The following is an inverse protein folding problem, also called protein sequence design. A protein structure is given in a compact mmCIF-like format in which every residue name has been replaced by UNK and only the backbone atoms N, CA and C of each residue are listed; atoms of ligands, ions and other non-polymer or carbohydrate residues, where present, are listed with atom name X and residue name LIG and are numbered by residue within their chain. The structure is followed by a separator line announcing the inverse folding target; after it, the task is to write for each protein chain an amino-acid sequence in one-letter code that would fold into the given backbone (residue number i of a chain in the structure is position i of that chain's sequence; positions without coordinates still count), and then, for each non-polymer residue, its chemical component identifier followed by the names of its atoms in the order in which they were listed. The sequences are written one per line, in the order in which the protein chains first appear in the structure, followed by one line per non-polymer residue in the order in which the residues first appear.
data_IF_150116826264
#
_entry.id   IF_150116826264
#
_cell.length_a   1.000
_cell.length_b   1.000
_cell.length_c   1.000
_cell.angle_alpha   90.00
_cell.angle_beta   90.00
_cell.angle_gamma   90.00
#
_symmetry.space_group_name_H-M   'P 1'
#
loop_
_entity.id
_entity.type
_entity.pdbx_description
1 polymer ?
#
# COMPACT_ATOMS: atom_id res chain seq x y z
N UNK A 1 -4.91 18.68 13.87
CA UNK A 1 -5.83 17.14 13.48
C UNK A 1 -5.08 16.43 14.96
N UNK A 2 -6.37 16.25 15.69
CA UNK A 2 -5.83 14.78 16.98
C UNK A 2 -5.73 13.48 15.99
N UNK A 3 -4.89 12.63 16.35
CA UNK A 3 -4.84 11.26 15.83
C UNK A 3 -6.04 10.45 15.56
N UNK A 4 -7.14 10.40 16.32
CA UNK A 4 -8.61 9.99 16.42
C UNK A 4 -9.26 10.81 15.22
N UNK A 5 -8.65 11.83 14.85
CA UNK A 5 -9.33 12.59 13.65
C UNK A 5 -9.07 11.51 11.92
N UNK A 6 -7.91 11.30 12.18
CA UNK A 6 -7.17 10.93 11.31
C UNK A 6 -7.39 9.88 10.89
N UNK A 7 -7.65 8.40 11.92
CA UNK A 7 -8.30 7.11 12.01
C UNK A 7 -9.56 6.76 11.60
N UNK A 8 -9.86 8.05 12.04
CA UNK A 8 -11.48 8.08 11.72
C UNK A 8 -11.95 8.26 10.85
N UNK A 9 -11.39 9.68 9.59
CA UNK A 9 -11.62 9.94 8.38
C UNK A 9 -10.60 9.73 7.38
N UNK A 10 -10.08 9.19 7.61
CA UNK A 10 -9.17 8.50 6.56
C UNK A 10 -9.98 7.54 5.49
N UNK A 11 -9.60 8.00 4.03
CA UNK A 11 -10.14 7.51 3.57
C UNK A 11 -9.71 7.01 2.32
N UNK A 12 -9.53 6.07 1.35
CA UNK A 12 -9.15 6.00 0.14
C UNK A 12 -9.44 7.05 -0.67
N UNK A 13 -8.33 7.99 -1.51
CA UNK A 13 -8.55 8.61 -2.43
C UNK A 13 -8.66 7.93 -3.54
N UNK A 14 -9.54 8.84 -4.75
CA UNK A 14 -9.92 8.10 -5.85
C UNK A 14 -8.98 9.23 -7.24
N UNK A 15 -8.69 10.28 -6.92
CA UNK A 15 -7.91 11.04 -7.57
C UNK A 15 -6.71 11.57 -6.85
N UNK A 16 -5.20 11.24 -7.27
CA UNK A 16 -4.21 11.58 -7.02
C UNK A 16 -3.62 11.99 -7.77
N UNK A 17 -3.10 13.31 -7.34
CA UNK A 17 -2.34 14.53 -8.21
C UNK A 17 -1.12 15.53 -7.68
N UNK A 18 -0.38 15.94 -8.03
CA UNK A 18 1.12 16.87 -7.91
C UNK A 18 -0.16 18.10 -7.03
N UNK A 19 1.07 18.40 -6.12
CA UNK A 19 1.92 17.96 -5.42
C UNK A 19 2.01 17.00 -4.48
N UNK A 20 3.05 15.62 -4.90
CA UNK A 20 3.56 14.87 -3.96
C UNK A 20 3.83 15.13 -2.68
N UNK A 21 4.21 14.20 -2.11
CA UNK A 21 5.08 14.41 -0.45
C UNK A 21 6.53 14.78 -0.98
N UNK A 22 6.76 15.87 -0.47
CA UNK A 22 8.35 16.21 -0.13
C UNK A 22 9.20 15.31 0.29
N UNK A 23 10.36 15.30 0.11
CA UNK A 23 11.64 14.43 0.67
C UNK A 23 11.10 14.72 2.48
N UNK A 24 10.81 16.01 3.20
CA UNK A 24 10.57 15.81 4.33
C UNK A 24 9.71 15.61 4.62
N UNK A 25 8.43 15.72 4.13
CA UNK A 25 7.02 14.20 3.93
C UNK A 25 7.53 13.01 4.40
N UNK A 26 7.96 12.65 3.04
CA UNK A 26 8.60 11.00 2.98
C UNK A 26 9.30 10.62 3.80
N UNK A 27 10.09 11.35 4.45
CA UNK A 27 11.08 11.11 6.09
C UNK A 27 10.33 11.02 7.02
N UNK A 28 8.71 11.67 7.66
CA UNK A 28 7.58 11.69 8.20
C UNK A 28 6.91 9.93 8.28
N UNK A 29 6.70 9.92 7.04
CA UNK A 29 5.98 9.06 6.24
C UNK A 29 6.72 7.46 6.37
N UNK A 30 8.12 7.81 6.37
CA UNK A 30 8.52 6.28 6.30
C UNK A 30 9.07 5.95 8.11
N UNK A 31 9.38 6.83 8.98
CA UNK A 31 9.46 7.05 10.09
C UNK A 31 8.32 6.11 10.64
N UNK A 32 6.93 6.87 10.57
CA UNK A 32 5.94 6.45 10.84
C UNK A 32 5.59 4.67 10.68
N UNK A 33 5.93 4.57 9.33
CA UNK A 33 6.31 2.86 9.51
C UNK A 33 7.14 2.24 10.01
N UNK A 34 8.04 2.68 9.96
CA UNK A 34 9.14 2.27 10.63
C UNK A 34 8.96 2.21 12.39
N UNK A 35 7.75 2.74 12.79
CA UNK A 35 6.83 2.64 14.29
C UNK A 35 5.77 1.42 14.48
N UNK A 36 5.79 0.69 13.03
CA UNK A 36 4.67 -0.34 13.34
C UNK A 36 5.53 -1.57 13.86
N UNK A 37 4.03 -2.04 15.24
CA UNK A 37 4.14 -3.30 15.54
C UNK A 37 4.88 -4.62 15.01
N UNK A 38 6.09 -4.99 15.73
CA UNK A 38 6.77 -6.04 14.95
C UNK A 38 7.39 -6.85 15.99
N UNK A 39 6.70 -8.18 15.96
CA UNK A 39 7.01 -9.28 16.54
C UNK A 39 8.57 -9.65 16.72
N UNK A 40 9.02 -9.88 17.72
CA UNK A 40 10.88 -10.31 17.74
C UNK A 40 11.66 -8.95 16.87
N UNK A 41 11.24 -7.81 16.40
CA UNK A 41 11.82 -6.77 16.08
C UNK A 41 12.80 -7.22 14.57
N UNK A 42 11.74 -8.00 14.13
CA UNK A 42 12.57 -8.41 12.62
C UNK A 42 12.73 -7.15 12.04
N UNK A 43 11.60 -6.16 11.58
CA UNK A 43 11.50 -4.85 10.64
C UNK A 43 11.51 -5.43 9.32
N UNK A 44 11.05 -6.32 8.86
CA UNK A 44 10.25 -7.31 8.15
C UNK A 44 10.16 -6.63 6.62
N UNK A 45 9.68 -4.97 7.38
CA UNK A 45 9.00 -4.44 5.77
C UNK A 45 10.16 -3.96 5.10
N UNK A 46 10.04 -3.65 3.16
CA UNK A 46 10.38 -3.25 2.77
C UNK A 46 9.60 -2.09 1.94
N UNK A 47 10.54 -1.53 1.48
CA UNK A 47 9.90 0.12 0.69
C UNK A 47 10.26 0.48 -0.72
N UNK A 48 10.11 0.10 -1.46
CA UNK A 48 10.14 0.33 -2.95
C UNK A 48 9.45 1.61 -3.72
N UNK A 49 10.47 2.82 -3.58
CA UNK A 49 9.27 4.25 -3.48
C UNK A 49 10.14 4.34 -5.21
N UNK A 50 8.96 4.53 -6.09
CA UNK A 50 8.75 4.61 -7.84
C UNK A 50 8.16 5.93 -7.72
N UNK A 51 8.81 6.83 -8.61
CA UNK A 51 8.12 8.25 -8.77
C UNK A 51 8.95 8.34 -10.21
N UNK A 52 8.50 9.67 -11.41
CA UNK A 52 9.02 10.23 -12.04
C UNK A 52 8.60 9.08 -12.90
N UNK A 53 10.01 9.00 -14.16
CA UNK A 53 10.04 7.91 -15.05
C UNK A 53 9.72 6.49 -14.59
N UNK A 54 10.35 6.17 -13.37
CA UNK A 54 9.69 4.72 -12.76
C UNK A 54 9.02 4.22 -12.90
N UNK A 55 7.87 5.32 -12.50
CA UNK A 55 6.03 5.41 -12.90
C UNK A 55 5.63 4.76 -14.18
N UNK A 56 6.31 5.15 -15.21
CA UNK A 56 6.16 4.22 -16.73
C UNK A 56 6.65 2.71 -16.81
N UNK A 57 7.86 2.44 -16.08
CA UNK A 57 8.49 1.22 -16.00
C UNK A 57 7.96 0.60 -15.27
N UNK A 58 6.90 0.76 -13.89
CA UNK A 58 6.03 -0.01 -13.51
C UNK A 58 4.85 -0.17 -13.81
N UNK A 59 4.43 0.71 -14.83
CA UNK A 59 3.48 0.87 -15.59
C UNK A 59 3.44 -0.80 -16.80
N UNK A 60 4.78 -0.47 -17.68
CA UNK A 60 4.36 -1.84 -18.60
C UNK A 60 4.72 -2.84 -17.61
N UNK A 61 5.45 -2.77 -16.64
CA UNK A 61 5.34 -4.14 -15.90
C UNK A 61 4.07 -4.50 -15.56
N UNK A 62 3.11 -3.78 -15.33
CA UNK A 62 1.41 -4.17 -15.49
C UNK A 62 1.07 -4.25 -16.20
N UNK A 63 1.29 -4.01 -17.63
CA UNK A 63 0.68 -4.32 -18.46
C UNK A 63 1.60 -6.11 -19.24
N UNK A 64 2.68 -5.99 -18.63
CA UNK A 64 2.86 -6.92 -19.07
C UNK A 64 2.39 -8.40 -18.17
N UNK A 65 2.27 -8.29 -17.03
CA UNK A 65 1.59 -8.84 -15.99
C UNK A 65 0.06 -9.35 -16.76
N UNK A 66 -0.95 -8.49 -17.17
CA UNK A 66 -1.85 -8.76 -17.44
C UNK A 66 -2.16 -9.15 -19.07
N UNK A 67 -1.19 -8.70 -19.86
CA UNK A 67 -0.94 -10.26 -20.77
C UNK A 67 -0.50 -11.02 -21.01
N UNK A 68 0.29 -11.58 -19.81
CA UNK A 68 0.57 -13.52 -19.01
C UNK A 68 -0.65 -13.65 -18.64
N UNK A 69 -1.42 -13.51 -18.08
CA UNK A 69 -2.43 -13.76 -16.85
C UNK A 69 -3.97 -13.66 -17.69
N UNK A 70 -3.89 -12.79 -18.94
CA UNK A 70 -5.04 -12.67 -19.91
C UNK A 70 -4.61 -12.69 -21.58
N UNK A 71 -3.89 -13.15 -21.88
CA UNK A 71 -3.45 -13.16 -22.87
C UNK A 71 -4.81 -12.16 -24.42
N UNK A 72 -5.95 -12.71 -24.02
CA UNK A 72 -6.96 -12.12 -25.30
C UNK A 72 -6.83 -10.65 -24.85
N UNK A 73 -6.03 -9.49 -24.04
CA UNK A 73 -6.63 -8.24 -23.79
C UNK A 73 -6.36 -7.83 -24.96
N UNK A 74 -7.20 -6.73 -25.65
CA UNK A 74 -6.96 -5.90 -26.55
C UNK A 74 -5.54 -4.78 -26.18
N UNK A 75 -5.28 -3.99 -27.42
CA UNK A 75 -3.82 -3.29 -26.70
C UNK A 75 -4.49 -2.13 -26.08
N UNK A 76 -5.46 -1.41 -26.69
CA UNK A 76 -6.47 -0.05 -25.49
C UNK A 76 -6.43 -1.27 -23.52
N UNK A 77 -7.04 -2.24 -23.34
CA UNK A 77 -6.98 -2.95 -22.28
C UNK A 77 -5.63 -3.13 -22.17
N UNK A 78 -4.63 -3.36 -22.39
CA UNK A 78 -3.09 -3.50 -21.79
C UNK A 78 -2.47 -1.79 -21.91
N UNK A 79 -3.35 -1.09 -22.88
CA UNK A 79 -2.72 0.15 -22.15
C UNK A 79 -3.35 0.68 -20.63
N UNK A 80 -4.67 0.58 -20.77
CA UNK A 80 -5.54 1.20 -19.30
C UNK A 80 -4.84 0.60 -18.17
N UNK A 81 -4.25 -0.99 -18.23
CA UNK A 81 -3.15 -1.25 -17.06
C UNK A 81 -2.38 -0.83 -17.10
N UNK A 82 -1.17 -0.31 -17.93
CA UNK A 82 -0.06 0.46 -17.56
C UNK A 82 -0.32 1.89 -17.24
N UNK A 83 -1.49 2.58 -17.55
CA UNK A 83 -1.51 3.83 -16.98
C UNK A 83 -1.88 4.14 -15.54
N UNK A 84 -2.33 2.76 -15.04
CA UNK A 84 -2.84 2.32 -13.83
C UNK A 84 -1.68 2.86 -12.49
N UNK A 85 -0.74 2.79 -12.93
CA UNK A 85 0.80 3.36 -12.23
C UNK A 85 0.67 4.69 -12.24
N UNK A 86 0.33 5.52 -13.26
CA UNK A 86 0.38 6.93 -13.56
C UNK A 86 -0.51 7.64 -12.19
N UNK A 87 -1.51 7.20 -12.01
CA UNK A 87 -2.44 7.35 -11.29
C UNK A 87 -2.39 8.70 -10.06
N UNK A 88 -0.72 8.52 -9.39
CA UNK A 88 -0.42 9.61 -8.88
C UNK A 88 0.78 9.84 -9.02
N UNK A 89 1.23 10.86 -8.50
CA UNK A 89 2.45 11.79 -8.04
C UNK A 89 3.71 10.39 -8.19
N UNK A 90 3.26 9.46 -7.11
CA UNK A 90 4.29 8.90 -6.17
C UNK A 90 3.64 7.15 -6.39
N UNK A 91 4.35 5.93 -6.23
CA UNK A 91 3.68 5.11 -5.58
C UNK A 91 5.08 4.37 -4.38
N UNK A 92 4.35 3.94 -3.39
CA UNK A 92 5.15 2.93 -2.51
C UNK A 92 4.94 1.41 -3.13
N UNK A 93 5.69 0.97 -3.06
CA UNK A 93 5.36 -0.56 -2.83
C UNK A 93 6.03 -1.13 -1.64
N UNK A 94 5.11 -1.61 -1.02
CA UNK A 94 5.15 -2.02 0.63
C UNK A 94 5.53 -3.52 0.27
N UNK A 95 6.69 -4.48 0.93
CA UNK A 95 6.85 -5.42 0.83
C UNK A 95 7.06 -5.89 2.47
N UNK A 96 6.82 -7.42 2.60
CA UNK A 96 7.25 -7.84 3.58
C UNK A 96 9.37 -8.73 3.04
N UNK A 97 9.95 -8.52 3.54
CA UNK A 97 11.32 -9.35 3.58
C UNK A 97 10.82 -10.63 5.10
N UNK A 98 10.64 -11.81 3.71
CA UNK A 98 10.12 -13.05 4.49
C UNK A 98 11.49 -13.47 5.10
N UNK A 99 11.44 -14.15 6.47
CA UNK A 99 12.22 -15.29 6.95
C UNK A 99 11.49 -16.48 7.20
N UNK A 100 11.13 -17.65 6.93
CA UNK A 100 10.92 -18.25 7.27
C UNK A 100 11.56 -19.16 8.04
N UNK A 101 13.12 -19.14 8.53
CA UNK A 101 14.12 -19.73 9.33
C UNK A 101 13.86 -19.26 11.45
N UNK A 102 13.18 -18.26 11.24
CA UNK A 102 12.86 -17.62 12.39
C UNK A 102 11.74 -18.42 13.32
N UNK A 103 11.62 -18.17 14.44
CA UNK A 103 10.62 -18.73 14.96
C UNK A 103 9.07 -17.97 14.83
N UNK A 104 9.43 -16.63 14.47
CA UNK A 104 8.12 -16.04 14.47
C UNK A 104 7.49 -16.22 12.96
N UNK A 105 6.28 -16.51 12.54
CA UNK A 105 5.09 -16.91 11.41
C UNK A 105 5.89 -16.07 10.66
N UNK A 106 5.57 -16.31 9.16
CA UNK A 106 5.67 -15.46 7.86
C UNK A 106 4.62 -14.54 8.00
N UNK A 107 3.46 -15.07 8.57
CA UNK A 107 2.18 -14.58 8.68
C UNK A 107 2.24 -13.24 9.41
N UNK A 108 3.12 -13.14 10.77
CA UNK A 108 3.67 -12.01 11.90
C UNK A 108 4.17 -11.00 10.89
N UNK A 109 5.29 -11.73 10.30
CA UNK A 109 5.97 -10.87 9.06
C UNK A 109 5.65 -9.97 8.33
N UNK A 110 4.42 -10.50 7.67
CA UNK A 110 3.81 -9.85 6.37
C UNK A 110 2.50 -8.96 7.25
N UNK A 111 2.13 -9.21 8.10
CA UNK A 111 1.37 -8.54 9.03
C UNK A 111 2.26 -7.22 9.96
N UNK A 112 3.44 -6.68 10.42
CA UNK A 112 3.73 -6.32 10.25
C UNK A 112 3.96 -5.13 9.56
N UNK A 113 4.75 -5.48 8.43
CA UNK A 113 4.78 -4.80 7.19
C UNK A 113 3.26 -4.21 6.20
N UNK A 114 1.92 -4.76 6.68
CA UNK A 114 0.55 -4.36 6.48
C UNK A 114 0.21 -3.27 7.44
N UNK A 115 1.15 -3.44 8.73
CA UNK A 115 0.83 -2.18 9.70
C UNK A 115 1.70 -1.01 9.65
N UNK A 116 2.99 -1.31 8.84
CA UNK A 116 3.76 -0.03 8.80
C UNK A 116 3.11 0.58 7.06
N UNK A 117 2.69 -0.21 6.43
CA UNK A 117 1.45 0.37 5.31
C UNK A 117 0.22 1.46 5.58
N UNK A 118 -0.19 0.53 6.52
CA UNK A 118 -1.15 1.63 7.14
C UNK A 118 -0.82 2.92 7.85
N UNK A 119 0.27 2.71 8.79
CA UNK A 119 0.97 3.67 9.10
C UNK A 119 1.38 4.93 8.06
N UNK A 120 1.74 4.52 7.11
CA UNK A 120 2.13 5.53 6.29
C UNK A 120 1.38 6.13 5.35
N UNK A 121 -0.29 5.63 5.35
CA UNK A 121 -1.48 6.65 4.83
C UNK A 121 -1.99 7.49 5.84
N UNK A 122 -2.11 7.10 7.08
CA UNK A 122 -2.00 7.79 8.37
C UNK A 122 -1.30 8.90 8.27
N UNK A 123 0.24 8.63 8.10
CA UNK A 123 0.78 9.94 8.30
C UNK A 123 0.81 10.97 6.99
N UNK A 124 0.46 9.81 6.16
CA UNK A 124 0.43 10.79 4.43
C UNK A 124 -1.04 11.68 4.63
N UNK A 125 -2.51 11.71 5.34
CA UNK A 125 -3.02 12.20 5.73
C UNK A 125 -3.07 12.85 6.98
N UNK A 126 -2.39 12.88 7.83
CA UNK A 126 -2.27 13.43 8.83
C UNK A 126 -1.25 15.01 8.42
N UNK A 127 -0.07 14.74 7.31
CA UNK A 127 0.91 15.94 6.55
C UNK A 127 -0.25 16.88 5.69
N UNK A 128 -1.49 16.46 5.30
CA UNK A 128 -2.38 17.17 4.09
C UNK A 128 -2.60 16.21 2.79
N UNK A 129 -1.82 15.11 2.83
CA UNK A 129 -1.97 14.21 1.75
C UNK A 129 -2.86 13.28 1.63
N UNK A 130 -2.95 12.35 0.81
CA UNK A 130 -3.77 11.20 0.82
C UNK A 130 -3.09 10.13 -0.07
N UNK A 131 -3.50 8.73 0.51
CA UNK A 131 -3.52 7.83 -0.28
C UNK A 131 -4.28 6.22 -0.64
N UNK A 132 -3.67 5.96 -1.59
CA UNK A 132 -4.85 4.77 -2.17
C UNK A 132 -3.94 3.51 -1.94
N UNK A 133 -4.66 2.62 -1.25
CA UNK A 133 -3.65 1.04 -1.27
C UNK A 133 -4.30 -0.03 -1.92
N UNK A 134 -3.65 -0.56 -2.97
CA UNK A 134 -3.81 -1.48 -4.21
C UNK A 134 -3.10 -2.63 -3.70
N UNK A 135 -3.50 -3.45 -4.39
CA UNK A 135 -3.02 -5.01 -3.86
C UNK A 135 -3.52 -5.97 -5.86
N UNK A 136 -4.36 -6.71 -5.88
CA UNK A 136 -4.58 -7.62 -6.79
C UNK A 136 -3.54 -8.32 -6.92
N UNK A 137 -3.65 -9.25 -8.51
CA UNK A 137 -3.06 -10.34 -9.11
C UNK A 137 -1.31 -9.66 -8.99
N UNK A 138 -1.02 -8.88 -9.02
CA UNK A 138 0.48 -7.74 -9.54
C UNK A 138 0.88 -8.18 -7.95
N UNK A 139 0.67 -8.10 -7.02
CA UNK A 139 1.54 -8.30 -5.74
C UNK A 139 1.46 -9.95 -5.57
N UNK A 140 1.11 -10.47 -6.46
CA UNK A 140 1.47 -12.46 -5.91
C UNK A 140 1.95 -12.82 -6.97
N UNK A 141 2.56 -12.08 -8.20
CA UNK A 141 3.22 -11.82 -9.82
C UNK A 141 4.72 -12.33 -9.32
N UNK A 142 5.37 -13.84 -9.21
CA UNK A 142 6.43 -13.87 -8.96
C UNK A 142 7.79 -12.55 -10.40
N UNK A 143 7.11 -12.63 -11.06
CA UNK A 143 7.61 -11.66 -12.03
C UNK A 143 7.77 -9.98 -11.64
N UNK A 144 6.62 -9.91 -11.13
CA UNK A 144 6.39 -8.12 -10.57
C UNK A 144 7.54 -8.35 -9.08
N UNK A 145 6.76 -9.38 -8.37
CA UNK A 145 8.34 -9.01 -7.26
C UNK A 145 9.44 -9.63 -7.26
N UNK A 146 9.80 -10.20 -7.95
CA UNK A 146 11.61 -10.02 -8.74
C UNK A 146 11.91 -8.88 -9.51
N UNK A 147 10.89 -8.26 -10.19
CA UNK A 147 11.55 -6.77 -10.85
C UNK A 147 11.77 -5.97 -10.19
N UNK A 148 10.96 -5.97 -8.87
CA UNK A 148 10.65 -4.95 -8.04
C UNK A 148 11.93 -5.63 -6.44
N UNK A 149 12.62 -6.03 -7.15
CA UNK A 149 14.14 -6.76 -5.98
C UNK A 149 13.16 -7.90 -4.37
N UNK A 150 11.87 -8.00 -4.75
CA UNK A 150 11.49 -9.22 -3.84
C UNK A 150 12.37 -10.83 -3.60
N UNK A 151 12.23 -11.42 -3.16
CA UNK A 151 12.70 -12.40 -3.10
C UNK A 151 11.75 -13.21 -2.91
N UNK A 152 11.53 -14.63 -3.68
CA UNK A 152 10.51 -15.52 -3.73
C UNK A 152 9.77 -16.09 -2.45
N UNK A 153 10.32 -15.99 -1.29
CA UNK A 153 9.62 -16.53 0.45
C UNK A 153 9.14 -14.60 0.72
N UNK A 154 9.29 -13.67 0.15
CA UNK A 154 8.85 -12.14 0.34
C UNK A 154 7.16 -11.97 -0.02
N UNK A 155 6.87 -10.86 0.55
CA UNK A 155 5.27 -10.52 -0.09
C UNK A 155 5.37 -8.91 -0.29
N UNK A 156 4.79 -9.20 -1.31
CA UNK A 156 4.29 -7.51 -1.63
C UNK A 156 2.79 -7.28 -0.74
N UNK A 157 2.52 -6.55 0.06
CA UNK A 157 2.08 -6.28 0.98
C UNK A 157 0.65 -5.52 -0.10
N UNK A 158 1.08 -4.59 -0.60
CA UNK A 158 1.00 -3.71 -1.27
C UNK A 158 1.19 -2.51 -2.21
N UNK A 159 0.62 -2.23 -2.96
CA UNK A 159 0.96 -0.37 -3.74
C UNK A 159 0.02 0.66 -3.25
N UNK A 160 1.20 1.77 -2.38
CA UNK A 160 0.85 2.34 -1.71
C UNK A 160 0.75 3.97 -2.60
N UNK A 161 -0.36 3.87 -3.23
CA UNK A 161 -0.28 5.43 -4.38
C UNK A 161 -0.48 6.48 -3.18
N UNK A 162 0.08 7.91 -3.44
CA UNK A 162 0.45 8.44 -2.47
C UNK A 162 0.56 10.08 -3.28
N UNK A 163 -0.35 10.99 -3.17
CA UNK A 163 -0.53 12.62 -3.81
C UNK A 163 -1.38 13.69 -3.05
N UNK A 164 -1.88 14.55 -3.46
CA UNK A 164 -2.94 15.36 -2.82
C UNK A 164 -4.27 14.98 -3.65
N UNK A 165 -5.60 14.96 -2.57
CA UNK A 165 -6.47 14.37 -3.13
C UNK A 165 -7.02 15.55 -3.74
N UNK A 166 -7.84 15.29 -5.02
CA UNK A 166 -8.41 16.18 -5.79
C UNK A 166 -9.40 16.37 -6.11
N UNK A 167 -9.95 15.33 -5.50
CA UNK A 167 -11.57 14.75 -5.74
C UNK A 167 -12.68 15.56 -5.21
N UNK A 168 -13.79 15.50 -4.94
CA UNK A 168 -14.57 16.25 -4.27
C UNK A 168 -14.73 15.69 -3.09
N UNK A 169 -15.22 16.89 -2.01
CA UNK A 169 -15.15 15.80 -0.12
C UNK A 169 -16.00 14.96 -0.23
N UNK A 170 -15.90 13.77 0.37
CA UNK A 170 -16.54 12.97 0.62
C UNK A 170 -16.97 12.86 2.04
N UNK A 171 -18.23 12.70 2.31
CA UNK A 171 -18.86 12.59 3.23
C UNK A 171 -18.14 11.20 4.34
N UNK A 172 -17.75 11.29 5.55
CA UNK A 172 -17.45 10.65 6.68
C UNK A 172 -18.52 9.20 6.58
N UNK A 173 -18.03 8.31 6.01
CA UNK A 173 -19.31 7.45 6.66
C UNK A 173 -19.43 7.04 7.77
N UNK A 174 -20.07 6.62 8.83
CA UNK A 174 -19.94 5.77 10.09
C UNK A 174 -19.66 4.80 9.65
N UNK A 175 -18.86 3.50 10.55
CA UNK A 175 -18.79 2.46 10.00
C UNK A 175 -19.37 1.56 11.27
N UNK A 176 -20.04 0.65 10.89
CA UNK A 176 -20.85 -0.58 11.91
C UNK A 176 -19.56 -1.31 12.20
N UNK A 177 -19.13 -1.56 13.92
CA UNK A 177 -18.57 -2.26 14.40
C UNK A 177 -19.09 -3.54 15.30
N UNK A 178 -20.27 -2.94 15.98
CA UNK A 178 -20.86 -3.82 17.59
C UNK A 178 -21.18 -5.07 16.58
N UNK A 179 -21.76 -5.63 15.80
CA UNK A 179 -21.69 -6.84 14.56
C UNK A 179 -20.66 -7.87 14.40
N UNK A 180 -19.42 -7.01 15.07
CA UNK A 180 -18.05 -7.61 14.96
C UNK A 180 -17.13 -8.16 16.22
N UNK A 181 -18.02 -7.45 17.43
CA UNK A 181 -17.52 -7.24 18.85
C UNK A 181 -18.45 -8.11 19.41
N UNK A 182 -17.94 -9.23 20.29
CA UNK A 182 -18.41 -10.09 21.08
C UNK A 182 -17.29 -10.11 22.47
N UNK A 183 -18.16 -10.24 23.77
CA UNK A 183 -17.98 -10.71 25.17
C UNK A 183 -17.34 -11.73 25.16
N UNK A 184 -16.21 -12.33 25.15
CA UNK A 184 -16.30 -13.73 25.30
C UNK A 184 -16.09 -13.97 27.39
N UNK A 185 -17.01 -15.20 27.10
CA UNK A 185 -17.40 -15.35 28.67
C UNK A 185 -19.10 -14.77 28.67
N UNK A 186 -19.49 -13.77 27.90
CA UNK A 186 -21.20 -13.77 28.37
C UNK A 186 -21.72 -14.73 27.77
N UNK A 187 -23.23 -15.60 27.92
CA UNK A 187 -23.90 -16.29 26.94
C UNK A 187 -24.50 -15.46 25.98
N UNK A 188 -24.29 -15.96 24.65
CA UNK A 188 -25.49 -15.66 23.76
C UNK A 188 -26.75 -15.94 24.27
#
# INVERSE_FOLDING_TARGET
MQAIDVLLTRRSARTLAEPGPDEGALGLIFASAAHAPDHGRLRPWRFVLVRGAARERLGKLFAEHARRVRPELSAESLERERVKALRAPLIVVVGAECNPAVKIPVIEQTLAAGAAAHAMMLAAVALGFNAMWRTGGLAYDELVKRALGFGPTDAIVGFLYLGTDTGPPAPVKSREWRDRVRDWGTAG
#
